data_IF_532333268649
#
_entry.id   IF_532333268649
#
_cell.length_a   1.000
_cell.length_b   1.000
_cell.length_c   1.000
_cell.angle_alpha   90.00
_cell.angle_beta   90.00
_cell.angle_gamma   90.00
#
_symmetry.space_group_name_H-M   'P 1'
#
loop_
_entity.id
_entity.type
_entity.pdbx_description
1 polymer ?
#
# COMPACT_ATOMS: atom_id res chain seq x y z
N UNK A 1 -8.21 5.95 -29.31
CA UNK A 1 -8.76 5.59 -27.71
C UNK A 1 -8.42 3.77 -27.65
N UNK A 2 -7.52 3.53 -27.13
CA UNK A 2 -7.15 1.86 -26.84
C UNK A 2 -8.25 1.12 -26.18
N UNK A 3 -9.06 -0.13 -26.21
CA UNK A 3 -10.14 -0.53 -25.50
C UNK A 3 -10.09 -0.93 -24.02
N UNK A 4 -10.84 -1.22 -22.94
CA UNK A 4 -10.39 -1.33 -21.83
C UNK A 4 -10.11 -2.51 -21.44
N UNK A 5 -9.77 -4.12 -22.16
CA UNK A 5 -8.77 -4.91 -22.32
C UNK A 5 -7.49 -4.18 -22.29
N UNK A 6 -6.65 -2.90 -22.93
CA UNK A 6 -5.25 -2.69 -22.90
C UNK A 6 -4.74 -2.27 -21.59
N UNK A 7 -5.55 -1.48 -20.80
CA UNK A 7 -5.32 -0.75 -19.95
C UNK A 7 -5.22 -1.81 -18.54
N UNK A 8 -6.25 -2.96 -18.54
CA UNK A 8 -5.75 -3.34 -17.20
C UNK A 8 -4.94 -4.38 -17.58
N UNK A 9 -4.41 -5.61 -18.88
CA UNK A 9 -3.38 -5.60 -19.08
C UNK A 9 -1.85 -5.11 -18.58
N UNK A 10 -1.97 -3.58 -18.92
CA UNK A 10 -0.33 -2.77 -18.32
C UNK A 10 -0.17 -3.07 -16.75
N UNK A 11 -1.08 -3.09 -16.01
CA UNK A 11 -0.79 -3.36 -14.64
C UNK A 11 -0.71 -4.41 -13.77
N UNK A 12 -0.42 -5.65 -14.97
CA UNK A 12 -0.30 -7.05 -14.67
C UNK A 12 0.55 -7.70 -15.14
N UNK A 13 1.32 -6.76 -16.73
CA UNK A 13 2.55 -7.93 -17.53
C UNK A 13 3.65 -6.82 -17.18
N UNK A 14 4.86 -7.86 -16.85
CA UNK A 14 6.22 -7.16 -16.72
C UNK A 14 6.55 -6.58 -17.60
N UNK A 15 7.43 -5.49 -17.29
CA UNK A 15 7.94 -4.64 -18.30
C UNK A 15 9.24 -5.05 -19.16
N UNK A 16 9.85 -5.41 -18.16
CA UNK A 16 11.41 -5.45 -18.45
C UNK A 16 12.27 -7.00 -17.84
N UNK A 17 11.60 -7.79 -16.58
CA UNK A 17 12.05 -9.16 -16.49
C UNK A 17 11.03 -10.02 -15.85
N UNK A 18 10.63 -10.73 -17.04
CA UNK A 18 9.91 -12.04 -16.80
C UNK A 18 10.45 -12.93 -15.63
N UNK A 19 9.74 -12.88 -14.30
CA UNK A 19 10.24 -13.99 -13.00
C UNK A 19 8.93 -14.84 -13.13
N UNK A 20 9.22 -16.30 -12.54
CA UNK A 20 8.52 -16.96 -12.70
C UNK A 20 7.73 -17.47 -14.73
N UNK A 21 6.78 -18.40 -14.38
CA UNK A 21 6.06 -19.19 -15.65
C UNK A 21 5.35 -18.61 -16.21
N UNK A 22 4.64 -17.59 -15.95
CA UNK A 22 3.88 -16.76 -16.41
C UNK A 22 3.59 -16.10 -17.71
N UNK A 23 4.85 -15.27 -16.99
CA UNK A 23 5.20 -14.43 -18.65
C UNK A 23 6.66 -15.21 -19.48
N UNK A 24 7.07 -16.17 -19.27
CA UNK A 24 8.24 -17.04 -19.43
C UNK A 24 7.74 -16.69 -21.09
N UNK A 25 9.34 -16.60 -21.65
CA UNK A 25 9.10 -16.81 -23.47
C UNK A 25 8.28 -15.64 -24.10
N UNK A 26 8.21 -14.42 -23.52
CA UNK A 26 7.82 -12.92 -23.86
C UNK A 26 8.57 -12.53 -25.18
N UNK A 27 8.30 -12.10 -26.23
CA UNK A 27 9.24 -11.89 -26.83
C UNK A 27 9.65 -10.08 -26.62
N UNK A 28 8.97 -9.31 -25.73
CA UNK A 28 9.10 -8.03 -25.23
C UNK A 28 10.12 -7.77 -23.79
N UNK A 29 10.23 -9.51 -23.26
CA UNK A 29 10.89 -9.41 -22.25
C UNK A 29 12.43 -10.59 -21.98
N UNK A 30 12.67 -10.88 -23.58
CA UNK A 30 13.80 -11.14 -24.07
C UNK A 30 14.98 -10.80 -23.65
N UNK A 31 15.36 -9.39 -23.80
CA UNK A 31 16.65 -8.72 -23.32
C UNK A 31 17.18 -9.18 -21.89
N UNK A 32 16.17 -9.69 -20.89
CA UNK A 32 16.81 -9.79 -19.98
C UNK A 32 17.25 -11.19 -19.50
N UNK A 33 16.94 -12.44 -20.19
CA UNK A 33 16.76 -13.62 -20.24
C UNK A 33 18.90 -14.00 -20.48
N UNK A 34 19.23 -12.54 -21.21
CA UNK A 34 20.85 -13.04 -21.04
C UNK A 34 21.18 -12.92 -19.92
N UNK A 35 21.10 -11.57 -19.22
CA UNK A 35 21.30 -11.11 -18.48
C UNK A 35 21.29 -12.31 -16.47
N UNK A 36 20.49 -12.60 -16.64
CA UNK A 36 19.60 -13.88 -15.99
C UNK A 36 20.49 -15.41 -16.05
N UNK A 37 20.65 -15.52 -17.60
CA UNK A 37 21.92 -16.46 -17.64
C UNK A 37 23.37 -16.24 -16.85
N UNK A 38 23.94 -14.93 -17.39
CA UNK A 38 24.89 -14.24 -16.97
C UNK A 38 24.89 -14.04 -15.00
N UNK A 39 24.13 -13.98 -14.37
CA UNK A 39 23.64 -14.38 -12.75
C UNK A 39 24.06 -15.72 -12.26
N UNK A 40 23.21 -16.52 -13.19
CA UNK A 40 23.27 -18.18 -12.94
C UNK A 40 24.66 -18.71 -13.05
N UNK A 41 25.51 -18.25 -13.67
CA UNK A 41 26.82 -18.26 -14.13
C UNK A 41 27.63 -17.65 -13.05
N UNK A 42 27.44 -16.28 -12.25
CA UNK A 42 27.96 -16.00 -11.33
C UNK A 42 27.70 -16.66 -9.83
N UNK A 43 26.82 -16.98 -9.69
CA UNK A 43 26.01 -17.96 -8.65
C UNK A 43 26.79 -19.04 -9.20
N UNK A 44 26.69 -20.49 -9.36
CA UNK A 44 27.55 -21.47 -9.60
C UNK A 44 29.01 -21.29 -9.68
N UNK A 45 29.32 -20.04 -10.13
CA UNK A 45 31.27 -19.96 -9.59
C UNK A 45 31.44 -20.10 -8.58
N UNK A 46 30.16 -19.40 -7.49
CA UNK A 46 30.52 -19.24 -6.38
C UNK A 46 30.32 -20.46 -5.13
N UNK A 47 29.31 -21.54 -5.75
CA UNK A 47 29.10 -22.58 -5.28
C UNK A 47 29.75 -23.60 -5.98
N UNK A 48 30.86 -24.04 -5.83
CA UNK A 48 31.59 -24.94 -6.39
C UNK A 48 31.51 -26.48 -5.93
N UNK A 49 30.67 -26.28 -4.73
CA UNK A 49 30.40 -28.10 -4.25
C UNK A 49 28.94 -28.18 -4.76
N UNK A 50 28.12 -27.33 -5.92
CA UNK A 50 26.98 -27.91 -6.68
C UNK A 50 26.67 -27.56 -7.73
N UNK A 51 26.18 -28.88 -8.81
CA UNK A 51 26.19 -28.47 -10.15
C UNK A 51 24.60 -28.33 -9.86
N UNK A 52 24.31 -27.75 -11.59
CA UNK A 52 22.90 -27.14 -11.71
C UNK A 52 21.59 -28.33 -11.34
N UNK A 53 22.02 -29.51 -12.13
CA UNK A 53 21.30 -30.65 -11.67
C UNK A 53 20.57 -30.74 -10.67
N UNK A 54 21.62 -30.92 -9.57
CA UNK A 54 21.36 -30.94 -7.95
C UNK A 54 20.59 -30.15 -7.28
N UNK A 55 20.64 -28.93 -7.90
CA UNK A 55 19.83 -27.95 -7.81
C UNK A 55 18.16 -27.95 -8.22
N UNK A 56 17.92 -28.79 -9.38
CA UNK A 56 17.07 -29.17 -9.95
C UNK A 56 16.40 -30.39 -9.36
N UNK A 57 17.27 -30.94 -8.94
CA UNK A 57 16.90 -32.68 -8.07
C UNK A 57 16.14 -32.22 -6.71
N UNK A 58 17.06 -31.24 -6.29
CA UNK A 58 16.60 -30.92 -4.73
C UNK A 58 14.92 -30.20 -4.97
N UNK A 59 14.98 -29.15 -5.75
CA UNK A 59 13.60 -28.42 -5.99
C UNK A 59 12.70 -29.43 -6.65
N UNK A 60 12.58 -30.37 -7.65
CA UNK A 60 11.61 -31.35 -7.76
C UNK A 60 11.27 -32.22 -6.35
N UNK A 61 12.42 -32.61 -5.85
CA UNK A 61 12.10 -33.49 -4.75
C UNK A 61 11.21 -32.46 -3.49
N UNK A 62 11.15 -31.38 -3.38
CA UNK A 62 10.10 -30.30 -2.71
C UNK A 62 9.11 -29.93 -3.42
N UNK A 63 9.12 -29.86 -4.48
CA UNK A 63 7.50 -29.62 -5.17
C UNK A 63 6.93 -31.08 -5.52
N UNK A 64 7.12 -32.00 -5.53
CA UNK A 64 6.83 -33.30 -5.01
C UNK A 64 6.00 -33.59 -3.68
N UNK A 65 6.80 -32.68 -2.67
CA UNK A 65 5.99 -32.99 -1.00
C UNK A 65 5.01 -31.59 -0.98
N UNK A 66 5.00 -30.72 -1.82
CA UNK A 66 4.38 -29.60 -1.73
C UNK A 66 3.03 -29.18 -2.95
N UNK A 67 2.75 -30.29 -3.70
CA UNK A 67 2.02 -30.21 -4.97
C UNK A 67 0.63 -29.62 -4.40
N UNK A 68 0.23 -29.87 -3.20
CA UNK A 68 -1.11 -29.56 -2.62
C UNK A 68 -1.59 -28.01 -1.89
N UNK A 69 -0.05 -27.49 -2.01
CA UNK A 69 -0.08 -25.82 -1.18
C UNK A 69 0.87 -24.95 -2.01
N UNK A 70 1.18 -25.12 -3.07
CA UNK A 70 2.17 -24.70 -3.99
C UNK A 70 1.41 -23.43 -4.94
N UNK A 71 1.69 -22.08 -4.87
CA UNK A 71 1.21 -21.04 -5.38
C UNK A 71 0.78 -20.77 -6.79
N UNK A 72 1.38 -22.08 -7.59
CA UNK A 72 1.03 -21.98 -9.42
C UNK A 72 -0.14 -22.87 -9.26
N UNK A 73 -0.81 -22.40 -10.14
CA UNK A 73 -1.96 -23.20 -11.05
C UNK A 73 -1.48 -24.57 -11.50
N UNK A 74 -1.85 -25.54 -10.83
CA UNK A 74 -1.30 -26.95 -11.35
C UNK A 74 -2.12 -27.45 -12.57
N UNK A 75 -3.35 -26.92 -12.69
CA UNK A 75 -3.65 -27.34 -14.20
C UNK A 75 -3.11 -26.61 -15.19
N UNK A 76 -2.24 -25.52 -15.48
CA UNK A 76 -1.07 -24.87 -16.13
C UNK A 76 -0.16 -25.38 -16.47
N UNK A 77 0.67 -26.17 -15.23
CA UNK A 77 1.78 -25.92 -15.36
C UNK A 77 2.22 -27.29 -14.92
N UNK A 78 2.73 -28.37 -15.71
CA UNK A 78 3.82 -29.24 -14.82
C UNK A 78 5.00 -29.13 -13.78
N UNK A 79 4.49 -28.72 -12.65
CA UNK A 79 5.31 -28.67 -11.87
C UNK A 79 6.73 -29.23 -11.57
N UNK A 80 6.33 -30.14 -12.31
CA UNK A 80 7.86 -31.62 -11.85
C UNK A 80 8.64 -31.04 -13.10
N UNK A 81 8.37 -30.94 -14.47
CA UNK A 81 8.89 -30.66 -15.42
C UNK A 81 10.45 -30.32 -15.55
N UNK A 82 11.23 -30.63 -16.52
CA UNK A 82 12.39 -29.96 -16.20
C UNK A 82 12.60 -28.58 -16.64
N UNK A 83 11.25 -28.25 -17.94
CA UNK A 83 11.28 -26.63 -18.17
C UNK A 83 10.67 -25.65 -17.22
N UNK A 84 9.44 -26.34 -16.08
CA UNK A 84 9.13 -25.97 -15.03
C UNK A 84 10.47 -25.03 -13.88
N UNK A 85 11.13 -26.27 -14.02
CA UNK A 85 12.28 -26.69 -12.68
C UNK A 85 13.18 -25.73 -13.04
N UNK A 86 13.61 -25.42 -14.16
CA UNK A 86 14.99 -24.71 -14.79
C UNK A 86 14.23 -22.93 -14.69
N UNK A 87 13.22 -22.85 -15.14
CA UNK A 87 12.45 -21.60 -15.29
C UNK A 87 12.49 -20.78 -14.01
N UNK A 88 12.07 -21.80 -12.55
CA UNK A 88 11.96 -21.26 -11.22
C UNK A 88 13.34 -21.49 -10.75
N UNK A 89 14.48 -22.23 -10.90
CA UNK A 89 15.68 -21.91 -10.67
C UNK A 89 16.23 -21.04 -11.20
N UNK A 90 16.95 -20.56 -12.30
CA UNK A 90 16.81 -19.62 -13.07
C UNK A 90 16.72 -18.27 -12.76
N UNK A 91 15.53 -17.68 -12.61
CA UNK A 91 14.65 -16.54 -12.15
C UNK A 91 15.08 -16.47 -10.19
N UNK A 92 15.35 -17.42 -9.85
CA UNK A 92 15.56 -17.67 -8.50
C UNK A 92 17.03 -16.90 -8.00
N UNK A 93 17.76 -17.29 -8.88
CA UNK A 93 19.17 -17.19 -9.08
C UNK A 93 19.66 -15.64 -9.06
N UNK A 94 18.85 -15.86 -10.55
CA UNK A 94 19.01 -14.03 -10.93
C UNK A 94 18.35 -12.80 -9.93
N UNK A 95 17.29 -13.12 -9.04
CA UNK A 95 16.65 -12.66 -7.62
C UNK A 95 17.78 -12.41 -6.76
N UNK A 96 18.12 -13.98 -5.81
CA UNK A 96 19.53 -13.79 -5.18
C UNK A 96 20.60 -12.94 -5.71
N UNK A 97 21.16 -13.44 -6.75
CA UNK A 97 22.49 -12.40 -6.89
C UNK A 97 22.23 -11.22 -6.99
N UNK A 98 20.66 -10.85 -8.00
CA UNK A 98 20.72 -9.08 -8.01
C UNK A 98 21.00 -8.51 -6.59
N UNK A 99 20.02 -9.25 -5.40
CA UNK A 99 19.86 -8.90 -4.00
C UNK A 99 21.36 -8.31 -3.69
N UNK A 100 22.10 -9.39 -3.83
CA UNK A 100 23.58 -9.95 -3.29
C UNK A 100 24.43 -8.70 -3.86
N UNK A 101 24.56 -8.59 -5.34
CA UNK A 101 25.10 -7.24 -5.68
C UNK A 101 25.03 -5.73 -5.28
N UNK A 102 23.68 -5.96 -4.85
CA UNK A 102 23.20 -4.36 -4.66
C UNK A 102 23.52 -4.31 -3.07
N UNK A 103 23.40 -5.53 -2.72
CA UNK A 103 23.69 -5.30 -0.97
C UNK A 103 25.47 -5.05 -0.81
N UNK A 104 25.88 -5.97 -1.69
CA UNK A 104 27.44 -5.62 -1.67
C UNK A 104 28.19 -4.33 -2.49
N UNK A 105 27.05 -3.64 -3.08
CA UNK A 105 27.60 -2.44 -4.14
C UNK A 105 28.40 -3.08 -4.90
N UNK A 106 28.84 -4.10 -5.65
CA UNK A 106 29.49 -4.81 -6.90
C UNK A 106 28.46 -4.54 -7.82
N UNK A 107 29.55 -3.72 -8.63
CA UNK A 107 29.54 -3.03 -9.78
C UNK A 107 28.59 -4.40 -10.98
N UNK A 108 28.00 -3.87 -12.00
CA UNK A 108 26.90 -4.63 -12.82
C UNK A 108 26.58 -3.70 -13.61
N UNK A 109 26.55 -3.97 -14.60
CA UNK A 109 25.72 -3.11 -16.00
C UNK A 109 24.26 -2.56 -15.63
N UNK A 110 23.40 -3.61 -15.12
CA UNK A 110 21.96 -3.35 -14.80
C UNK A 110 22.06 -2.27 -13.91
N UNK A 111 22.90 -2.12 -13.12
CA UNK A 111 22.94 -0.48 -11.79
C UNK A 111 23.51 0.48 -12.50
N UNK A 112 23.89 0.51 -13.57
CA UNK A 112 24.20 2.03 -14.60
C UNK A 112 22.70 2.68 -14.55
N UNK A 113 21.68 1.96 -14.89
CA UNK A 113 20.56 2.24 -15.57
C UNK A 113 19.33 2.73 -14.20
N UNK A 114 19.25 3.66 -13.90
CA UNK A 114 18.25 4.00 -12.79
C UNK A 114 16.76 3.86 -12.84
N UNK A 115 16.41 3.89 -14.44
CA UNK A 115 15.45 3.34 -14.89
C UNK A 115 14.91 1.97 -14.73
N UNK A 116 15.87 1.74 -15.61
CA UNK A 116 15.69 -0.46 -14.81
C UNK A 116 15.58 -0.61 -14.07
N UNK A 117 16.39 -0.12 -13.25
CA UNK A 117 16.32 -0.68 -11.58
C UNK A 117 14.40 -0.69 -11.28
N UNK A 118 13.83 0.43 -11.30
CA UNK A 118 12.72 1.32 -11.23
C UNK A 118 11.74 0.03 -11.99
N UNK A 119 11.59 -0.38 -12.78
CA UNK A 119 11.19 -1.45 -13.62
C UNK A 119 11.09 -2.45 -13.14
N UNK A 120 12.17 -3.00 -12.54
CA UNK A 120 13.01 -4.55 -12.04
C UNK A 120 12.31 -4.52 -10.61
N UNK A 121 11.93 -3.19 -9.84
CA UNK A 121 11.53 -3.46 -8.71
C UNK A 121 9.94 -3.62 -8.69
N UNK A 122 9.45 -3.02 -10.16
CA UNK A 122 7.55 -2.94 -9.60
C UNK A 122 7.81 -4.27 -10.92
N UNK A 123 8.19 -4.98 -11.56
CA UNK A 123 8.31 -6.15 -12.33
C UNK A 123 8.04 -7.26 -11.01
N UNK A 124 10.05 -7.13 -10.12
CA UNK A 124 9.09 -7.96 -8.51
C UNK A 124 8.43 -7.80 -7.75
N UNK A 125 7.46 -7.07 -8.07
CA UNK A 125 6.19 -6.87 -7.07
C UNK A 125 5.17 -7.38 -7.85
N UNK A 126 4.85 -7.70 -8.85
CA UNK A 126 4.00 -8.27 -9.65
C UNK A 126 3.49 -9.21 -9.20
N UNK A 127 1.90 -9.91 -9.44
CA UNK A 127 1.23 -10.81 -8.70
C UNK A 127 1.60 -12.23 -9.22
N UNK A 128 1.71 -12.25 -11.42
CA UNK A 128 1.69 -12.96 -11.95
C UNK A 128 3.45 -13.44 -12.08
N UNK A 129 4.16 -12.46 -11.67
CA UNK A 129 5.63 -12.87 -12.04
C UNK A 129 6.37 -12.91 -10.50
N UNK A 130 5.89 -13.65 -9.69
CA UNK A 130 7.09 -14.53 -8.56
C UNK A 130 7.61 -15.67 -9.00
N UNK A 131 8.51 -15.74 -7.90
CA UNK A 131 8.87 -17.18 -7.59
C UNK A 131 8.58 -17.31 -6.05
N UNK A 132 8.69 -18.52 -5.61
CA UNK A 132 7.69 -18.62 -4.02
C UNK A 132 9.12 -18.56 -3.32
N UNK A 133 9.24 -18.06 -2.23
CA UNK A 133 9.75 -16.90 -1.68
C UNK A 133 11.33 -18.31 -0.99
N UNK A 134 10.87 -19.91 -0.64
CA UNK A 134 11.54 -20.62 -0.36
C UNK A 134 12.35 -21.14 -1.39
N UNK A 135 12.31 -20.79 -2.45
CA UNK A 135 12.99 -21.22 -3.62
C UNK A 135 14.41 -20.10 -3.23
N UNK A 136 14.21 -18.85 -2.99
CA UNK A 136 15.08 -18.16 -2.40
C UNK A 136 15.83 -18.91 -1.39
N UNK A 137 15.53 -19.09 -0.43
CA UNK A 137 15.79 -19.86 0.91
C UNK A 137 16.92 -21.05 0.33
N UNK A 138 15.95 -21.87 -0.13
CA UNK A 138 17.02 -23.14 -1.02
C UNK A 138 18.36 -22.44 -1.09
N UNK A 139 17.93 -21.74 -2.35
CA UNK A 139 19.12 -21.14 -3.41
C UNK A 139 20.38 -20.87 -1.91
N UNK A 140 19.99 -20.11 -1.26
CA UNK A 140 20.78 -19.39 -0.17
C UNK A 140 21.49 -20.41 0.72
N UNK A 141 20.41 -21.29 1.38
CA UNK A 141 21.25 -22.14 2.53
C UNK A 141 21.99 -22.72 2.33
N UNK A 142 21.83 -23.19 0.88
CA UNK A 142 23.04 -24.12 -0.24
C UNK A 142 24.57 -23.57 -0.24
N UNK A 143 24.59 -22.39 -0.12
CA UNK A 143 26.05 -21.57 -0.51
C UNK A 143 27.04 -22.03 1.13
N UNK A 144 27.82 -22.80 0.90
CA UNK A 144 28.59 -23.14 2.19
C UNK A 144 29.88 -22.40 2.48
N UNK A 145 30.46 -21.73 0.73
CA UNK A 145 31.70 -21.18 1.01
C UNK A 145 31.69 -19.56 0.71
N UNK A 146 31.53 -18.70 1.93
CA UNK A 146 31.83 -17.70 2.03
C UNK A 146 32.50 -16.94 3.11
N UNK A 147 33.25 -16.23 2.63
CA UNK A 147 34.23 -15.59 3.87
C UNK A 147 33.06 -14.04 4.00
N UNK A 148 32.34 -14.51 5.49
CA UNK A 148 31.40 -13.74 5.90
C UNK A 148 30.45 -13.78 6.35
N UNK A 149 29.27 -13.09 7.17
CA UNK A 149 28.01 -13.58 7.72
C UNK A 149 27.35 -13.14 5.96
N UNK A 150 26.31 -14.45 5.36
CA UNK A 150 25.89 -14.04 4.57
C UNK A 150 24.57 -13.31 5.07
N UNK A 151 24.01 -12.50 4.20
CA UNK A 151 22.56 -11.55 4.87
C UNK A 151 21.43 -12.73 4.61
N UNK A 152 20.69 -12.11 5.48
CA UNK A 152 19.19 -13.18 5.40
C UNK A 152 18.60 -12.64 4.07
N UNK A 153 17.69 -13.60 3.59
CA UNK A 153 16.48 -13.09 2.32
C UNK A 153 16.18 -11.91 2.48
N UNK A 154 15.39 -11.55 3.95
CA UNK A 154 14.80 -10.55 4.26
C UNK A 154 15.83 -9.66 4.58
N UNK A 155 16.67 -9.57 5.15
CA UNK A 155 17.95 -8.34 5.05
C UNK A 155 18.11 -7.56 3.60
N UNK A 156 17.82 -9.07 2.60
CA UNK A 156 18.78 -8.35 1.24
C UNK A 156 17.41 -8.04 0.59
N UNK A 157 16.11 -8.18 1.13
CA UNK A 157 14.15 -7.49 0.57
C UNK A 157 14.44 -6.51 1.37
N UNK A 158 14.82 -6.10 2.63
CA UNK A 158 14.56 -5.09 3.38
C UNK A 158 15.66 -3.91 3.03
N UNK A 159 16.67 -4.27 2.18
CA UNK A 159 17.58 -3.12 2.34
C UNK A 159 17.27 -2.64 0.66
N UNK A 160 16.71 -3.67 -0.04
CA UNK A 160 16.68 -3.13 -1.25
C UNK A 160 14.95 -2.24 -1.44
N UNK A 161 14.21 -2.80 -0.86
CA UNK A 161 12.71 -2.28 -1.03
C UNK A 161 12.71 -0.80 -0.30
N UNK A 162 13.38 -0.84 0.88
CA UNK A 162 13.84 0.02 2.30
C UNK A 162 14.64 1.04 2.24
N UNK A 163 16.16 0.44 2.00
CA UNK A 163 17.25 0.92 2.37
C UNK A 163 18.14 0.63 3.69
N UNK A 164 17.16 0.02 4.46
CA UNK A 164 18.08 0.06 5.92
C UNK A 164 18.11 -1.63 6.11
N UNK A 165 19.47 -1.49 6.77
CA UNK A 165 19.98 -2.97 7.02
C UNK A 165 19.58 -3.20 8.15
N UNK A 166 19.23 -3.16 9.23
CA UNK A 166 19.02 -3.34 10.59
C UNK A 166 17.45 -2.62 11.38
N UNK A 167 16.74 -2.67 10.48
CA UNK A 167 15.38 -2.73 10.73
C UNK A 167 14.91 -3.89 11.80
N UNK A 168 14.76 -3.99 12.98
CA UNK A 168 14.20 -4.74 13.93
C UNK A 168 13.23 -5.67 13.81
N UNK A 169 12.12 -5.03 12.81
CA UNK A 169 11.10 -5.60 11.76
C UNK A 169 11.69 -7.13 11.28
N UNK A 170 13.07 -6.81 10.74
CA UNK A 170 13.33 -8.14 9.71
C UNK A 170 13.74 -8.95 10.56
N UNK A 171 13.94 -9.11 11.97
CA UNK A 171 14.81 -10.06 13.03
C UNK A 171 13.27 -10.84 13.23
N UNK A 172 12.34 -10.08 14.24
CA UNK A 172 11.35 -10.59 14.33
C UNK A 172 10.25 -10.84 13.42
N UNK A 173 10.10 -11.06 12.13
CA UNK A 173 9.18 -11.64 11.66
C UNK A 173 9.42 -13.56 10.72
N UNK A 174 9.30 -14.01 12.15
CA UNK A 174 8.70 -15.55 12.35
C UNK A 174 7.99 -16.04 11.16
N UNK A 175 7.41 -15.25 10.39
CA UNK A 175 6.72 -15.38 9.24
C UNK A 175 6.87 -16.16 7.80
N UNK A 176 6.17 -17.36 7.97
CA UNK A 176 6.71 -18.44 6.13
C UNK A 176 6.20 -17.34 5.45
N UNK A 177 6.68 -16.78 4.69
CA UNK A 177 6.59 -15.63 3.50
C UNK A 177 6.54 -16.46 2.71
N UNK A 178 5.25 -17.12 1.71
CA UNK A 178 4.94 -17.88 0.33
C UNK A 178 5.96 -17.37 -0.78
N UNK A 179 5.44 -15.63 -0.64
CA UNK A 179 6.18 -14.95 -2.17
C UNK A 179 6.88 -13.56 -1.47
N UNK A 180 7.93 -13.07 -2.59
CA UNK A 180 8.03 -11.08 -2.84
C UNK A 180 7.13 -10.73 -1.93
N UNK A 181 5.63 -10.94 -2.83
CA UNK A 181 4.94 -9.88 -2.72
C UNK A 181 4.24 -9.76 -1.17
N UNK A 182 4.34 -11.11 -0.78
CA UNK A 182 3.63 -11.21 0.46
C UNK A 182 4.83 -10.23 1.61
N UNK A 183 5.76 -10.96 1.65
CA UNK A 183 6.65 -10.36 2.53
C UNK A 183 7.01 -8.50 2.02
N UNK A 184 6.75 -8.06 1.30
CA UNK A 184 6.58 -6.46 0.80
C UNK A 184 5.39 -6.50 1.45
N UNK A 185 3.93 -6.74 1.39
CA UNK A 185 2.73 -6.39 1.72
C UNK A 185 2.59 -6.01 3.87
N UNK A 186 3.99 -7.34 4.10
CA UNK A 186 4.02 -7.04 5.83
C UNK A 186 4.77 -5.88 6.12
N UNK A 187 5.74 -5.92 5.76
CA UNK A 187 6.74 -4.56 5.46
C UNK A 187 5.99 -3.54 5.42
N UNK A 188 5.22 -3.61 4.26
CA UNK A 188 4.97 -2.04 4.13
C UNK A 188 3.33 -1.44 4.68
N UNK A 189 2.32 -2.68 4.57
CA UNK A 189 1.59 -2.20 4.64
C UNK A 189 0.44 -2.30 5.87
N UNK A 190 1.01 -3.55 6.49
CA UNK A 190 0.54 -3.94 7.82
C UNK A 190 0.58 -3.12 8.71
N UNK A 191 0.48 -2.46 9.59
CA UNK A 191 0.44 -1.35 10.84
C UNK A 191 0.87 -1.82 11.82
N UNK A 192 2.36 -1.25 12.44
CA UNK A 192 2.79 -1.06 13.01
C UNK A 192 2.54 -0.79 14.50
N UNK A 193 2.34 -1.24 15.83
CA UNK A 193 2.41 -0.84 17.02
C UNK A 193 3.91 -0.06 16.97
N UNK A 194 3.71 1.29 18.35
CA UNK A 194 4.86 2.13 18.68
C UNK A 194 5.74 1.23 19.34
N UNK A 195 5.61 -0.28 20.16
CA UNK A 195 6.98 -0.80 20.28
C UNK A 195 7.42 -2.02 18.63
N UNK A 196 7.05 -1.19 17.78
CA UNK A 196 7.55 -2.04 16.42
C UNK A 196 6.70 -3.67 16.16
N UNK A 197 6.19 -3.92 16.90
CA UNK A 197 5.15 -5.35 16.59
C UNK A 197 4.30 -4.89 15.51
N UNK A 198 4.29 -6.11 14.65
CA UNK A 198 2.67 -5.93 13.72
C UNK A 198 1.31 -5.72 15.15
N UNK A 199 0.62 -4.94 14.91
CA UNK A 199 -0.52 -4.80 15.44
C UNK A 199 -1.26 -6.35 14.97
N UNK A 200 -1.16 -7.45 13.96
CA UNK A 200 -1.93 -8.60 13.79
C UNK A 200 -1.42 -9.81 13.81
N UNK A 201 0.14 -10.02 14.62
CA UNK A 201 0.98 -11.23 14.04
C UNK A 201 0.43 -11.91 15.87
N UNK A 202 -0.38 -13.33 15.08
CA UNK A 202 -0.58 -14.03 15.77
C UNK A 202 -0.98 -15.05 14.46
N UNK A 203 -0.27 -16.35 14.45
CA UNK A 203 -1.02 -17.52 13.50
C UNK A 203 -1.16 -18.81 15.03
N UNK A 204 -2.16 -19.09 15.69
CA UNK A 204 -2.09 -20.45 15.63
C UNK A 204 -4.13 -20.76 15.67
N UNK A 205 -4.06 -21.65 14.37
CA UNK A 205 -4.86 -22.61 14.49
C UNK A 205 -6.13 -21.98 14.31
N UNK A 206 -6.65 -21.71 12.78
CA UNK A 206 -8.20 -21.56 12.93
C UNK A 206 -9.01 -20.37 13.44
N UNK A 207 -9.35 -19.76 12.67
CA UNK A 207 -10.29 -18.32 13.42
C UNK A 207 -9.30 -16.87 13.64
N UNK A 208 -9.49 -16.29 13.32
CA UNK A 208 -9.31 -15.14 13.71
C UNK A 208 -9.83 -14.39 14.89
N UNK A 209 -10.20 -14.31 16.07
CA UNK A 209 -10.19 -13.53 17.10
C UNK A 209 -9.59 -12.02 17.67
N UNK A 210 -10.07 -10.76 17.41
CA UNK A 210 -9.35 -9.33 17.28
C UNK A 210 -10.16 -9.43 18.99
N UNK A 211 -8.99 -9.53 19.81
CA UNK A 211 -8.92 -9.72 21.31
C UNK A 211 -8.71 -7.71 21.16
N UNK A 212 -9.81 -7.20 21.41
CA UNK A 212 -9.86 -6.16 21.95
C UNK A 212 -10.74 -6.38 23.39
N UNK A 213 -9.80 -6.39 24.51
CA UNK A 213 -10.35 -6.69 25.83
C UNK A 213 -11.74 -6.60 26.07
N UNK A 214 -12.85 -7.21 26.24
CA UNK A 214 -14.18 -7.15 26.21
C UNK A 214 -15.08 -6.58 25.11
N UNK A 215 -15.29 -7.39 24.45
CA UNK A 215 -16.38 -7.88 23.87
C UNK A 215 -16.69 -9.07 22.95
N UNK A 216 -17.20 -9.72 23.56
CA UNK A 216 -17.86 -10.98 22.36
C UNK A 216 -18.91 -10.18 21.24
N UNK A 217 -18.66 -10.08 20.03
CA UNK A 217 -19.99 -9.46 19.25
C UNK A 217 -20.42 -10.70 18.54
N UNK A 218 -21.66 -10.47 18.70
CA UNK A 218 -22.34 -11.29 17.41
C UNK A 218 -22.14 -11.30 16.14
N UNK A 219 -22.14 -12.20 15.16
CA UNK A 219 -21.37 -12.27 13.86
C UNK A 219 -22.55 -12.01 12.53
N UNK A 220 -23.80 -11.54 13.31
CA UNK A 220 -24.85 -11.42 12.55
C UNK A 220 -24.78 -9.81 12.44
N UNK A 221 -24.36 -8.80 12.40
CA UNK A 221 -24.54 -7.91 12.86
C UNK A 221 -23.40 -6.71 12.55
N UNK A 222 -22.24 -6.82 11.95
CA UNK A 222 -21.20 -6.45 11.70
C UNK A 222 -21.61 -5.97 10.07
N UNK A 223 -21.92 -4.65 9.98
CA UNK A 223 -21.90 -4.08 8.72
C UNK A 223 -20.58 -3.74 7.94
N UNK A 224 -20.75 -4.83 6.95
CA UNK A 224 -19.81 -5.29 6.14
C UNK A 224 -19.58 -4.06 4.86
N UNK A 225 -20.90 -2.82 4.44
CA UNK A 225 -20.29 -1.99 4.02
C UNK A 225 -20.33 -0.67 4.51
N UNK A 226 -20.16 0.61 4.13
CA UNK A 226 -20.56 1.51 4.46
C UNK A 226 -20.81 2.28 3.61
N UNK A 227 -21.79 3.95 3.77
CA UNK A 227 -22.09 4.94 3.14
C UNK A 227 -21.23 5.55 2.20
N UNK A 228 -21.56 6.06 1.01
CA UNK A 228 -21.15 6.58 0.23
C UNK A 228 -20.66 8.59 0.59
N UNK A 229 -19.78 8.91 0.07
CA UNK A 229 -19.33 10.08 0.28
C UNK A 229 -20.59 11.45 -0.01
N UNK A 230 -21.28 10.85 -0.77
CA UNK A 230 -22.43 12.08 -0.47
C UNK A 230 -23.31 11.39 0.54
N UNK A 231 -23.39 10.85 0.90
CA UNK A 231 -24.95 9.94 1.67
C UNK A 231 -24.21 10.83 3.08
N UNK A 232 -22.69 10.64 3.42
CA UNK A 232 -22.01 11.17 4.62
C UNK A 232 -21.78 12.92 4.05
N UNK A 233 -21.70 13.15 3.52
CA UNK A 233 -21.82 15.02 2.85
C UNK A 233 -23.41 15.40 3.32
N UNK A 234 -24.65 14.45 3.10
CA UNK A 234 -25.79 14.63 3.00
C UNK A 234 -25.85 14.79 4.93
N UNK A 235 -25.37 14.15 4.76
CA UNK A 235 -25.41 13.75 6.63
C UNK A 235 -24.92 14.58 7.64
N UNK A 236 -24.01 15.49 6.90
CA UNK A 236 -23.00 16.32 7.39
C UNK A 236 -21.50 16.14 7.99
N UNK A 237 -21.40 14.70 7.70
CA UNK A 237 -20.20 14.32 7.58
C UNK A 237 -19.24 15.86 7.36
N UNK A 238 -17.91 15.97 7.95
CA UNK A 238 -16.89 16.65 7.21
C UNK A 238 -15.48 15.66 6.51
N UNK A 239 -15.25 15.82 5.33
CA UNK A 239 -14.10 14.73 4.67
C UNK A 239 -12.82 16.03 5.58
N UNK A 240 -11.45 15.47 5.70
CA UNK A 240 -10.16 16.18 5.51
C UNK A 240 -9.22 14.74 4.81
N UNK A 241 -8.43 15.63 4.19
CA UNK A 241 -6.80 15.14 4.14
C UNK A 241 -6.40 15.09 5.78
N UNK A 242 -5.48 13.64 4.89
CA UNK A 242 -4.32 13.98 6.78
C UNK A 242 -3.15 13.41 5.89
N UNK A 243 -2.28 14.02 6.52
CA UNK A 243 -0.87 13.53 6.29
C UNK A 243 -0.68 12.32 7.23
N UNK A 244 -0.55 11.24 6.14
CA UNK A 244 0.01 10.04 7.09
C UNK A 244 1.16 9.14 5.96
N UNK A 245 1.43 8.49 6.48
CA UNK A 245 2.60 7.82 5.47
C UNK A 245 2.06 6.44 5.63
N UNK A 246 0.96 5.90 5.96
CA UNK A 246 0.43 5.00 5.97
C UNK A 246 -1.37 5.48 5.46
N UNK A 247 -1.37 4.93 4.17
CA UNK A 247 -2.85 4.94 3.59
C UNK A 247 -3.87 4.03 4.45
N UNK A 248 -3.95 3.66 4.95
CA UNK A 248 -4.53 3.06 5.89
C UNK A 248 -5.27 3.46 7.57
N UNK A 249 -4.51 4.49 7.66
CA UNK A 249 -4.71 5.34 8.93
C UNK A 249 -5.97 6.47 8.65
N UNK A 250 -7.07 6.03 8.40
CA UNK A 250 -8.69 6.29 8.36
C UNK A 250 -9.05 6.20 9.44
N UNK A 251 -9.40 7.85 9.80
CA UNK A 251 -10.19 7.99 11.59
C UNK A 251 -11.51 9.04 11.38
N UNK A 252 -11.95 8.40 12.53
CA UNK A 252 -13.42 9.05 12.29
C UNK A 252 -13.64 9.08 13.61
N UNK A 253 -13.89 10.71 13.64
CA UNK A 253 -14.34 11.12 15.33
C UNK A 253 -14.83 12.69 14.82
N UNK A 254 -15.96 12.49 15.68
CA UNK A 254 -16.91 13.54 15.98
C UNK A 254 -17.56 14.61 14.57
N UNK A 255 -17.98 13.30 13.48
CA UNK A 255 -18.03 13.80 12.33
C UNK A 255 -17.08 14.04 11.35
N UNK A 256 -16.02 14.06 11.95
CA UNK A 256 -15.13 14.46 11.00
C UNK A 256 -14.11 13.09 10.10
N UNK A 257 -14.44 12.75 9.02
CA UNK A 257 -13.82 11.42 8.59
C UNK A 257 -12.45 12.12 8.05
N UNK A 258 -11.21 11.71 8.64
CA UNK A 258 -9.79 11.80 7.80
C UNK A 258 -9.28 10.53 7.21
N UNK A 259 -8.94 11.28 5.75
CA UNK A 259 -8.56 10.03 4.86
C UNK A 259 -7.24 10.57 4.62
N UNK A 260 -5.94 9.43 4.77
CA UNK A 260 -4.37 10.27 4.09
C UNK A 260 -4.60 10.38 2.70
N UNK A 261 -3.74 11.07 2.44
CA UNK A 261 -3.42 11.75 1.18
C UNK A 261 -3.50 10.82 0.41
N UNK A 262 -3.99 10.31 -0.91
CA UNK A 262 -3.90 9.05 -1.45
C UNK A 262 -3.32 9.90 -2.88
N UNK A 263 -2.27 9.54 -2.97
CA UNK A 263 -1.22 10.40 -4.58
C UNK A 263 -1.00 8.82 -5.49
N UNK A 264 -2.11 8.56 -6.18
CA UNK A 264 -1.98 7.92 -6.90
C UNK A 264 -0.93 8.10 -8.29
N UNK A 265 0.05 8.14 -8.50
CA UNK A 265 1.21 8.14 -9.17
C UNK A 265 0.93 6.52 -9.50
N UNK A 266 2.03 6.23 -11.13
CA UNK A 266 2.05 5.28 -11.71
C UNK A 266 2.16 4.02 -10.60
N UNK A 267 3.35 4.04 -9.65
CA UNK A 267 4.42 3.47 -8.95
C UNK A 267 3.31 2.48 -7.81
N UNK A 268 2.59 3.64 -7.48
CA UNK A 268 1.12 3.73 -6.40
C UNK A 268 0.48 2.51 -6.95
N UNK A 269 0.12 2.94 -7.87
CA UNK A 269 -1.04 2.14 -8.60
C UNK A 269 -0.60 0.37 -9.02
N UNK A 270 0.45 0.37 -9.53
CA UNK A 270 0.87 -0.75 -9.94
C UNK A 270 1.25 -1.72 -8.63
N UNK A 271 1.48 -1.29 -7.29
CA UNK A 271 1.55 -1.59 -6.54
C UNK A 271 0.34 -2.12 -5.83
N UNK A 272 -0.54 -0.89 -5.35
CA UNK A 272 -1.62 -1.17 -5.34
C UNK A 272 -2.58 -2.54 -5.67
N UNK A 273 -2.68 -2.31 -7.19
CA UNK A 273 -3.44 -3.21 -7.98
C UNK A 273 -2.80 -4.65 -8.12
N UNK A 274 -1.43 -4.93 -8.10
CA UNK A 274 -1.32 -6.54 -7.78
C UNK A 274 -1.29 -6.44 -6.40
N UNK A 275 -0.85 -6.00 -5.28
CA UNK A 275 -0.93 -6.78 -4.07
C UNK A 275 -2.74 -6.92 -3.62
N UNK A 276 -3.63 -5.54 -4.14
CA UNK A 276 -4.91 -6.13 -4.05
C UNK A 276 -5.57 -7.92 -4.79
N UNK A 277 -4.94 -7.74 -5.75
CA UNK A 277 -5.12 -8.96 -6.66
C UNK A 277 -4.21 -9.74 -5.87
N UNK A 278 -3.31 -10.06 -4.98
CA UNK A 278 -2.78 -11.22 -4.12
C UNK A 278 -3.40 -11.50 -3.48
N UNK A 279 -4.06 -10.80 -2.26
CA UNK A 279 -4.62 -10.37 -1.07
C UNK A 279 -6.38 -11.14 -1.01
N UNK A 280 -6.72 -11.10 -2.51
CA UNK A 280 -7.96 -11.72 -2.78
C UNK A 280 -7.46 -13.41 -3.50
N UNK A 281 -6.19 -13.37 -4.23
CA UNK A 281 -6.19 -14.48 -4.53
C UNK A 281 -5.73 -15.68 -3.41
N UNK A 282 -4.92 -15.26 -2.58
CA UNK A 282 -4.06 -15.91 -1.22
C UNK A 282 -5.03 -15.62 -0.18
N UNK A 283 -5.73 -14.74 0.42
CA UNK A 283 -6.75 -14.81 1.35
C UNK A 283 -5.81 -14.44 2.50
N UNK A 284 -4.71 -14.50 2.61
CA UNK A 284 -3.68 -14.26 3.58
C UNK A 284 -3.80 -13.00 4.21
N UNK A 285 -4.59 -12.23 5.18
CA UNK A 285 -4.77 -10.73 5.58
C UNK A 285 -5.97 -10.07 4.30
N UNK A 286 -6.95 -9.79 4.78
CA UNK A 286 -8.20 -9.26 4.54
C UNK A 286 -7.50 -7.72 4.32
N UNK A 287 -6.42 -7.19 4.86
CA UNK A 287 -6.55 -5.35 5.22
C UNK A 287 -6.42 -4.56 3.54
N UNK A 288 -5.79 -5.71 2.72
CA UNK A 288 -5.95 -4.56 1.33
C UNK A 288 -7.52 -5.22 0.96
N UNK A 289 -7.86 -5.68 1.00
CA UNK A 289 -9.63 -5.95 0.35
C UNK A 289 -10.08 -5.12 1.38
N UNK A 290 -10.05 -5.42 2.78
CA UNK A 290 -10.98 -4.07 3.20
C UNK A 290 -10.55 -2.52 2.94
N UNK A 291 -9.03 -2.01 2.92
CA UNK A 291 -9.08 -0.74 2.32
C UNK A 291 -10.08 -0.45 1.01
N UNK A 292 -10.19 -1.44 0.28
CA UNK A 292 -10.44 -1.28 -1.43
C UNK A 292 -11.72 -1.10 -0.91
N UNK A 293 -12.60 -2.47 -0.23
CA UNK A 293 -14.05 -2.21 0.58
C UNK A 293 -14.26 -0.51 0.89
N UNK A 294 -13.87 -0.16 2.12
CA UNK A 294 -13.55 1.09 2.20
C UNK A 294 -13.84 2.31 1.08
N UNK A 295 -12.77 2.01 0.24
CA UNK A 295 -12.61 3.25 -0.59
C UNK A 295 -14.50 2.81 -1.53
N UNK A 296 -14.50 1.54 -2.18
CA UNK A 296 -15.41 1.52 -2.85
C UNK A 296 -16.74 1.99 -2.75
N UNK A 297 -17.35 1.96 -1.28
CA UNK A 297 -18.17 2.00 -0.28
C UNK A 297 -18.07 3.69 -0.52
N UNK A 298 -17.15 4.45 -0.35
CA UNK A 298 -16.84 6.34 -0.60
C UNK A 298 -17.06 6.17 -1.74
N UNK A 299 -16.56 6.40 -2.49
CA UNK A 299 -16.79 6.19 -4.53
C UNK A 299 -17.62 5.41 -4.93
N UNK A 300 -18.61 5.47 -4.51
CA UNK A 300 -20.07 4.64 -5.11
C UNK A 300 -20.16 5.42 -6.40
N UNK A 301 -19.75 6.39 -6.70
CA UNK A 301 -20.41 7.22 -7.96
C UNK A 301 -18.80 8.25 -8.44
N UNK A 302 -18.67 8.55 -9.68
CA UNK A 302 -17.97 9.07 -10.25
C UNK A 302 -17.72 10.51 -9.80
N UNK A 303 -19.14 10.83 -8.98
CA UNK A 303 -19.57 12.45 -8.14
C UNK A 303 -18.80 12.35 -6.80
N UNK A 304 -18.64 11.03 -6.30
CA UNK A 304 -18.23 10.99 -5.03
C UNK A 304 -16.59 11.12 -5.21
N UNK A 305 -15.97 10.56 -6.22
CA UNK A 305 -14.20 10.67 -6.65
C UNK A 305 -14.64 12.05 -6.92
N UNK A 306 -15.41 13.34 -7.32
CA UNK A 306 -14.85 14.02 -7.48
C UNK A 306 -15.05 14.84 -6.36
N UNK A 307 -16.01 14.61 -5.13
CA UNK A 307 -16.10 15.11 -3.56
C UNK A 307 -14.62 15.21 -2.92
N UNK A 308 -14.19 14.06 -2.99
CA UNK A 308 -12.39 13.87 -2.45
C UNK A 308 -11.34 14.11 -3.32
N UNK A 309 -11.58 14.08 -4.30
CA UNK A 309 -10.30 15.42 -5.45
C UNK A 309 -10.60 16.00 -4.99
N UNK A 310 -11.47 17.21 -4.81
CA UNK A 310 -11.86 18.35 -4.58
C UNK A 310 -10.91 18.79 -3.26
N UNK A 311 -11.20 17.95 -2.44
CA UNK A 311 -10.85 18.55 -0.89
C UNK A 311 -9.29 17.39 -1.23
N UNK A 312 -8.35 17.43 -2.28
CA UNK A 312 -7.00 16.89 -2.11
C UNK A 312 -7.12 15.64 -1.53
N UNK A 313 -7.51 15.01 -0.78
CA UNK A 313 -7.69 13.11 -0.42
C UNK A 313 -7.45 12.41 -1.53
N UNK A 314 -7.58 12.54 -2.77
CA UNK A 314 -7.32 11.71 -3.80
C UNK A 314 -6.48 12.41 -5.20
N UNK A 315 -5.40 12.31 -5.20
CA UNK A 315 -4.88 12.92 -6.17
C UNK A 315 -4.32 11.85 -7.21
N UNK A 316 -4.77 11.98 -8.77
CA UNK A 316 -4.45 11.46 -9.93
C UNK A 316 -4.17 12.44 -10.98
N UNK A 317 -3.31 12.70 -11.47
CA UNK A 317 -2.44 13.40 -12.90
C UNK A 317 -3.28 12.82 -14.64
N UNK A 318 -3.31 11.09 -14.60
CA UNK A 318 -3.86 10.84 -15.20
C UNK A 318 -5.09 9.76 -15.64
N UNK A 319 -5.71 9.65 -14.39
CA UNK A 319 -6.91 8.71 -14.13
C UNK A 319 -8.17 9.95 -14.11
N UNK A 320 -9.19 9.66 -14.56
CA UNK A 320 -10.34 10.72 -14.47
C UNK A 320 -11.32 10.23 -12.98
N UNK A 321 -12.41 10.41 -12.77
CA UNK A 321 -13.02 10.33 -11.85
C UNK A 321 -14.14 9.36 -11.98
N UNK A 322 -14.05 8.83 -13.35
CA UNK A 322 -14.93 7.66 -14.20
C UNK A 322 -13.34 6.35 -13.94
N UNK A 323 -12.52 6.38 -13.78
CA UNK A 323 -11.51 5.71 -14.00
C UNK A 323 -11.10 4.90 -12.51
N UNK A 324 -10.93 6.06 -11.73
CA UNK A 324 -11.34 5.72 -9.97
C UNK A 324 -12.03 5.46 -9.68
N UNK A 325 -13.19 5.87 -10.02
CA UNK A 325 -14.44 4.74 -9.09
C UNK A 325 -14.20 3.15 -10.12
N UNK A 326 -14.25 3.09 -11.28
CA UNK A 326 -13.91 1.88 -11.68
C UNK A 326 -12.77 1.04 -11.13
N UNK A 327 -11.67 1.68 -10.86
CA UNK A 327 -10.37 0.98 -9.84
C UNK A 327 -11.01 0.75 -8.63
N UNK A 328 -11.85 1.42 -7.80
CA UNK A 328 -12.17 0.65 -6.52
C UNK A 328 -13.02 0.04 -6.44
N UNK A 329 -14.22 0.20 -7.50
CA UNK A 329 -15.12 -0.54 -7.55
C UNK A 329 -15.19 -2.22 -8.32
N UNK A 330 -13.78 -2.42 -8.75
CA UNK A 330 -13.40 -3.86 -9.07
C UNK A 330 -12.94 -4.26 -7.87
N UNK A 331 -11.85 -3.88 -6.77
CA UNK A 331 -11.37 -4.37 -6.17
C UNK A 331 -11.84 -3.93 -4.48
N UNK A 332 -13.04 -3.89 -4.56
CA UNK A 332 -13.90 -3.52 -3.67
C UNK A 332 -15.11 -4.11 -3.38
N UNK A 333 -16.02 -4.53 -4.62
CA UNK A 333 -17.22 -5.15 -4.25
C UNK A 333 -17.08 -6.62 -4.65
N UNK A 334 -16.97 -7.82 -3.35
CA UNK A 334 -17.00 -8.88 -3.68
C UNK A 334 -18.18 -9.07 -2.78
N UNK A 335 -18.70 -10.57 -3.38
CA UNK A 335 -20.23 -11.03 -2.49
C UNK A 335 -20.11 -11.35 -1.33
N UNK A 336 -18.70 -12.11 -1.36
CA UNK A 336 -18.06 -13.30 0.05
C UNK A 336 -17.61 -12.64 1.26
N UNK A 337 -17.46 -11.28 1.49
CA UNK A 337 -16.62 -10.41 2.05
C UNK A 337 -16.92 -11.29 3.81
N UNK A 338 -16.17 -11.62 3.88
CA UNK A 338 -15.87 -12.39 6.00
C UNK A 338 -16.41 -11.46 6.64
N UNK A 339 -17.38 -10.88 7.37
CA UNK A 339 -17.05 -9.97 8.15
C UNK A 339 -16.45 -9.44 9.74
N UNK A 340 -16.05 -10.63 9.76
CA UNK A 340 -15.07 -11.21 11.46
C UNK A 340 -13.32 -10.87 10.31
N UNK A 341 -13.48 -10.53 9.54
CA UNK A 341 -11.82 -9.76 9.07
C UNK A 341 -11.77 -8.33 8.19
N UNK A 342 -12.40 -7.95 8.65
CA UNK A 342 -12.52 -6.44 8.10
C UNK A 342 -12.33 -5.94 8.86
N UNK A 343 -10.49 -5.34 8.43
CA UNK A 343 -9.52 -4.24 9.25
C UNK A 343 -10.65 -2.64 10.03
N UNK A 344 -11.45 -2.79 8.92
CA UNK A 344 -12.66 -0.97 9.22
C UNK A 344 -14.01 -1.72 9.76
N UNK A 345 -14.17 -2.66 10.01
CA UNK A 345 -15.38 -2.87 10.53
C UNK A 345 -15.87 -2.07 11.42
N UNK A 346 -15.21 -1.68 12.80
CA UNK A 346 -15.54 -0.56 13.84
C UNK A 346 -16.01 1.07 12.81
N UNK A 347 -14.97 1.19 11.62
CA UNK A 347 -15.02 2.35 11.09
C UNK A 347 -16.63 2.09 10.32
N UNK A 348 -17.00 1.22 9.86
CA UNK A 348 -18.19 1.57 9.23
C UNK A 348 -19.17 1.30 10.20
N UNK A 349 -19.61 0.53 11.30
CA UNK A 349 -20.14 0.38 12.23
C UNK A 349 -20.12 2.57 12.73
N UNK A 350 -19.78 3.14 13.03
CA UNK A 350 -19.48 4.45 13.49
C UNK A 350 -20.22 5.32 12.36
N UNK A 351 -19.55 5.17 10.92
CA UNK A 351 -20.19 5.95 9.97
C UNK A 351 -21.69 5.93 9.62
N UNK A 352 -22.32 4.32 9.73
CA UNK A 352 -23.54 4.24 9.84
C UNK A 352 -24.56 4.61 11.62
N UNK A 353 -23.51 4.35 12.11
CA UNK A 353 -23.90 5.51 13.41
C UNK A 353 -24.58 6.74 13.16
N UNK A 354 -23.67 7.44 12.93
CA UNK A 354 -23.63 8.91 12.38
C UNK A 354 -24.47 8.95 11.43
N UNK A 355 -24.56 8.33 10.09
CA UNK A 355 -25.63 8.73 9.53
C UNK A 355 -27.30 8.33 10.00
N UNK A 356 -27.28 7.46 10.67
CA UNK A 356 -28.87 7.16 11.29
C UNK A 356 -29.32 8.16 12.20
N UNK A 357 -28.80 8.67 13.23
CA UNK A 357 -29.01 9.65 13.82
C UNK A 357 -28.99 11.53 13.72
N UNK A 358 -30.23 11.58 12.74
CA UNK A 358 -30.40 12.97 12.33
C UNK A 358 -30.75 13.67 13.61
N UNK A 359 -31.18 13.35 14.77
CA UNK A 359 -31.90 14.30 15.74
C UNK A 359 -31.23 14.71 16.88
N UNK A 360 -29.27 13.94 16.71
CA UNK A 360 -28.54 14.43 17.92
C UNK A 360 -26.95 15.08 17.42
N UNK A 361 -27.53 15.83 15.85
CA UNK A 361 -26.17 16.49 15.56
C UNK A 361 -26.40 17.88 15.83
N UNK A 362 -25.43 18.43 17.22
CA UNK A 362 -25.52 19.95 17.71
C UNK A 362 -25.56 20.65 16.46
N UNK A 363 -26.73 21.32 16.38
CA UNK A 363 -26.72 22.60 15.53
C UNK A 363 -26.34 22.60 13.93
N UNK A 364 -26.93 22.32 12.83
CA UNK A 364 -26.41 21.79 11.62
C UNK A 364 -25.52 23.17 11.17
N UNK A 365 -25.74 24.25 11.46
CA UNK A 365 -25.17 25.43 10.49
C UNK A 365 -23.41 25.76 11.23
N UNK A 366 -24.25 26.21 13.08
CA UNK A 366 -22.74 26.87 13.44
C UNK A 366 -22.15 25.92 14.08
N UNK A 367 -22.19 24.56 13.81
CA UNK A 367 -20.97 23.27 14.26
C UNK A 367 -20.49 23.35 12.92
N UNK A 368 -20.98 23.04 11.68
CA UNK A 368 -20.57 22.73 10.42
C UNK A 368 -19.38 24.25 9.98
N UNK A 369 -19.81 25.06 10.37
CA UNK A 369 -19.46 26.48 10.17
C UNK A 369 -18.02 26.61 11.54
N UNK A 370 -18.04 26.40 12.80
CA UNK A 370 -17.10 26.26 13.69
C UNK A 370 -15.95 24.96 13.37
N UNK A 371 -16.20 23.67 13.06
CA UNK A 371 -15.99 22.66 12.04
C UNK A 371 -14.60 23.20 11.49
N UNK A 372 -15.29 23.80 10.17
CA UNK A 372 -14.80 24.45 8.85
C UNK A 372 -13.91 25.58 9.24
N UNK A 373 -14.01 26.30 10.58
CA UNK A 373 -12.92 27.07 11.06
C UNK A 373 -12.04 26.76 11.89
N UNK A 374 -11.99 25.94 12.34
CA UNK A 374 -11.57 25.16 13.52
C UNK A 374 -10.41 24.27 12.61
N UNK A 375 -10.96 23.54 11.83
CA UNK A 375 -10.21 22.66 10.83
C UNK A 375 -9.54 22.94 9.69
N UNK A 376 -9.72 24.47 8.85
CA UNK A 376 -9.08 24.99 7.70
C UNK A 376 -8.18 25.83 8.36
N UNK A 377 -6.92 26.03 8.20
CA UNK A 377 -6.42 27.20 8.99
C UNK A 377 -6.20 28.45 7.83
N UNK A 378 -6.83 27.72 6.18
CA UNK A 378 -6.70 29.08 5.49
C UNK A 378 -8.14 29.93 5.98
N UNK A 379 -8.96 29.12 6.50
CA UNK A 379 -10.02 30.08 6.55
C UNK A 379 -9.82 31.12 7.72
N UNK A 380 -9.24 30.46 8.96
CA UNK A 380 -8.64 30.70 9.83
C UNK A 380 -8.03 32.91 9.61
N UNK A 381 -6.78 32.05 8.65
CA UNK A 381 -5.64 33.04 7.82
C UNK A 381 -6.42 34.48 7.53
N UNK A 382 -7.55 33.61 6.57
CA UNK A 382 -8.47 34.80 5.64
C UNK A 382 -9.09 35.49 6.67
N UNK A 383 -9.27 34.98 7.73
CA UNK A 383 -10.84 35.62 9.04
C UNK A 383 -9.96 36.93 9.44
N UNK A 384 -8.43 36.28 10.05
CA UNK A 384 -7.60 37.32 10.59
C UNK A 384 -6.91 38.97 9.59
N UNK A 385 -7.45 38.15 8.28
CA UNK A 385 -7.05 38.90 6.80
C UNK A 385 -7.86 40.27 7.02
N UNK A 386 -9.57 40.14 7.13
CA UNK A 386 -10.45 40.65 7.02
C UNK A 386 -10.85 41.43 8.24
N UNK A 387 -10.71 40.82 9.63
CA UNK A 387 -10.58 41.26 10.85
C UNK A 387 -9.56 42.87 11.01
N UNK A 388 -8.14 42.28 10.46
CA UNK A 388 -7.13 43.44 10.35
C UNK A 388 -7.47 44.38 9.41
N UNK A 389 -7.97 44.17 8.12
CA UNK A 389 -8.51 44.98 6.91
C UNK A 389 -9.67 45.88 7.38
N UNK A 390 -10.51 45.65 8.60
CA UNK A 390 -11.69 46.38 9.14
C UNK A 390 -11.35 46.99 10.35
N UNK A 391 -10.59 46.61 11.50
CA UNK A 391 -10.44 47.31 12.69
C UNK A 391 -8.75 47.99 12.67
N UNK A 392 -8.09 47.64 12.00
CA UNK A 392 -6.98 48.80 11.88
C UNK A 392 -7.04 49.82 11.52
N UNK A 393 -7.50 50.01 10.37
CA UNK A 393 -7.83 51.28 9.98
C UNK A 393 -9.11 52.39 11.08
N UNK A 394 -9.64 51.27 11.54
CA UNK A 394 -10.88 52.46 12.44
C UNK A 394 -10.05 52.72 13.88
N UNK A 395 -8.96 51.68 14.10
CA UNK A 395 -8.08 51.99 15.40
C UNK A 395 -6.91 53.54 15.01
N UNK A 396 -6.53 53.14 13.97
CA UNK A 396 -5.62 54.54 13.59
C UNK A 396 -6.59 55.70 13.68
N UNK A 397 -7.70 55.49 12.60
CA UNK A 397 -8.64 56.81 13.09
C UNK A 397 -8.40 57.32 14.55
N UNK A 398 -8.76 56.55 14.92
CA UNK A 398 -9.06 56.69 16.56
C UNK A 398 -8.46 57.56 17.08
N UNK A 399 -7.04 56.48 16.66
CA UNK A 399 -6.00 57.24 17.46
C UNK A 399 -5.55 58.53 16.66
N UNK A 400 -5.40 58.90 15.41
CA UNK A 400 -5.73 59.93 15.10
C UNK A 400 -6.50 61.30 15.16
N UNK A 401 -7.55 61.08 16.10
CA UNK A 401 -8.50 61.57 16.37
C UNK A 401 -8.49 62.16 18.00
N UNK A 402 -8.05 61.57 18.64
CA UNK A 402 -7.49 61.51 20.00
C UNK A 402 -6.08 62.50 20.02
N UNK A 403 -5.25 62.13 19.16
CA UNK A 403 -3.87 62.90 18.90
C UNK A 403 -4.36 64.33 18.89
N UNK A 404 -5.28 64.70 17.53
CA UNK A 404 -5.72 65.39 17.44
C UNK A 404 -6.49 66.75 18.48
N UNK A 405 -7.44 65.66 19.09
CA UNK A 405 -8.16 66.47 20.43
C UNK A 405 -7.02 67.33 21.36
N UNK A 406 -5.68 65.95 21.74
CA UNK A 406 -5.18 66.21 22.60
C UNK A 406 -4.06 67.50 22.54
N UNK A 407 -3.50 67.28 21.13
CA UNK A 407 -2.79 69.10 20.22
C UNK A 407 -3.64 70.20 20.45
N UNK A 408 -4.90 69.82 20.34
CA UNK A 408 -5.78 71.54 20.09
C UNK A 408 -5.97 71.94 21.62
N UNK A 409 -5.97 70.79 22.56
CA UNK A 409 -6.16 71.52 24.15
C UNK A 409 -4.81 71.72 24.41
N UNK A 410 -3.76 70.98 24.25
CA UNK A 410 -2.02 71.69 24.48
C UNK A 410 -1.91 72.94 24.21
N UNK A 411 -2.60 73.67 22.93
CA UNK A 411 -2.34 75.09 22.25
C UNK A 411 -3.54 75.73 23.05
N UNK A 412 -4.93 75.29 23.62
CA UNK A 412 -5.37 76.67 23.67
C UNK A 412 -5.07 76.45 25.72
N UNK A 413 -4.28 75.58 26.38
CA UNK A 413 -3.80 76.03 27.41
C UNK A 413 -2.41 76.38 28.18
N UNK A 414 -2.21 77.02 26.74
CA UNK A 414 -1.09 78.06 26.78
C UNK A 414 -1.48 79.76 26.71
#
# INVERSE_FOLDING_TARGET
MPRESDATDYFFTPRVVSIGPYHHGKSCLAKMEGHKSRFLKDFLSRDTSRSFEQYQHKLKKILEQRTTSYEYDATKFDLTSNKFVDIIILDGCFILEFLIKIYNHTPDEIFKDEALLRYIKIDLLMFENQVPLFVLHMLRGDRQNHKGPIPTIEELLAYYFWGKKDDPFIYNSYLNHSSLLQFYSHLFILPRSDDGKLKYAYPRGSYWEIYDGNLSVSYSSIKTHGPSAQQLEKAGAIFRAKKSANFLDITFHEGVLEIPILSMDEQFLLFFVNLAAFDLHVGFHCVMESYCRVMACLLETSTDVSILRKLGIIESKFMTDQNLHDLFDRFGKFDDFMSDQNYFASLFEDLWYFCARPEKKPYDGLWRFIARIKYNTECLRNWFLLVAMLFLPAILILAIVVASILYFNHYHTC
#
